data_IF_730809579640
#
_entry.id   IF_730809579640
#
_cell.length_a   1.000
_cell.length_b   1.000
_cell.length_c   1.000
_cell.angle_alpha   90.00
_cell.angle_beta   90.00
_cell.angle_gamma   90.00
#
_symmetry.space_group_name_H-M   'P 1'
#
loop_
_entity.id
_entity.type
_entity.pdbx_description
1 polymer ?
#
# COMPACT_ATOMS: atom_id res chain seq x y z
N UNK A 1 -23.64 10.39 6.50
CA UNK A 1 -22.52 9.48 6.48
C UNK A 1 -21.06 9.73 6.91
N UNK A 2 -20.59 11.25 6.58
CA UNK A 2 -18.99 11.21 6.99
C UNK A 2 -18.65 11.10 8.33
N UNK A 3 -18.96 12.12 8.99
CA UNK A 3 -19.49 12.71 10.41
C UNK A 3 -19.56 11.15 11.25
N UNK A 4 -20.52 10.04 10.83
CA UNK A 4 -20.63 8.68 11.26
C UNK A 4 -19.39 8.41 11.51
N UNK A 5 -18.84 7.96 10.25
CA UNK A 5 -17.42 7.44 9.80
C UNK A 5 -16.36 7.75 10.51
N UNK A 6 -16.16 8.89 10.83
CA UNK A 6 -15.24 9.73 11.95
C UNK A 6 -15.36 9.19 13.20
N UNK A 7 -16.17 9.20 13.85
CA UNK A 7 -16.77 9.03 15.54
C UNK A 7 -16.63 7.75 15.33
N UNK A 8 -17.44 6.51 14.68
CA UNK A 8 -17.02 5.33 14.27
C UNK A 8 -15.24 4.97 14.76
N UNK A 9 -14.48 5.30 13.90
CA UNK A 9 -12.84 5.46 13.93
C UNK A 9 -12.83 5.83 15.04
N UNK A 10 -12.85 6.96 15.62
CA UNK A 10 -12.24 7.42 17.12
C UNK A 10 -12.50 6.39 17.92
N UNK A 11 -13.82 6.25 17.96
CA UNK A 11 -14.13 5.12 19.16
C UNK A 11 -13.04 3.08 18.89
N UNK A 12 -12.66 3.16 17.89
CA UNK A 12 -12.02 1.79 18.02
C UNK A 12 -10.64 2.02 18.97
N UNK A 13 -10.57 0.80 19.57
CA UNK A 13 -9.03 0.57 20.05
C UNK A 13 -8.21 1.05 19.21
N UNK A 14 -6.86 1.20 19.84
CA UNK A 14 -5.77 1.56 18.96
C UNK A 14 -5.34 0.31 18.85
N UNK A 15 -4.58 0.07 17.49
CA UNK A 15 -4.12 -0.76 16.47
C UNK A 15 -3.16 -0.66 15.75
N UNK A 16 -1.75 -1.12 16.34
CA UNK A 16 -0.81 -1.46 15.66
C UNK A 16 -0.36 -1.93 14.02
N UNK A 17 -0.18 -0.72 13.21
CA UNK A 17 0.32 -1.93 11.68
C UNK A 17 0.94 -3.04 11.95
N UNK A 18 0.22 -4.33 11.38
CA UNK A 18 1.46 -5.38 11.69
C UNK A 18 2.29 -5.32 10.65
N UNK A 19 3.58 -5.43 10.82
CA UNK A 19 4.82 -5.88 9.80
C UNK A 19 3.87 -6.93 8.42
N UNK A 20 4.75 -6.53 7.44
CA UNK A 20 3.93 -7.15 6.23
C UNK A 20 4.85 -8.25 6.02
N UNK A 21 6.22 -8.16 6.62
CA UNK A 21 7.18 -9.77 6.71
C UNK A 21 6.65 -10.33 7.80
N UNK A 22 6.08 -10.30 8.94
CA UNK A 22 5.10 -11.00 9.31
C UNK A 22 3.99 -11.70 9.34
N UNK A 23 3.30 -11.60 7.94
CA UNK A 23 2.46 -12.11 7.29
C UNK A 23 2.97 -12.67 5.98
N UNK A 24 3.77 -12.47 5.25
CA UNK A 24 4.64 -12.29 3.95
C UNK A 24 6.19 -12.58 4.38
N UNK A 25 6.44 -14.10 5.12
CA UNK A 25 7.86 -13.91 5.52
C UNK A 25 8.69 -14.57 4.65
N UNK A 26 8.24 -15.46 3.06
CA UNK A 26 8.94 -15.39 2.52
C UNK A 26 8.93 -14.10 1.03
N UNK A 27 8.27 -13.10 1.34
CA UNK A 27 7.75 -12.24 0.17
C UNK A 27 8.83 -11.67 0.15
N UNK A 28 9.49 -10.38 -1.10
CA UNK A 28 10.47 -10.33 -1.51
C UNK A 28 10.44 -8.71 -0.46
N UNK A 29 11.47 -7.96 -0.44
CA UNK A 29 10.94 -6.57 0.42
C UNK A 29 11.19 -5.63 -0.72
N UNK A 30 11.57 -5.74 -2.28
CA UNK A 30 10.44 -4.79 -2.88
C UNK A 30 8.83 -5.24 -3.33
N UNK A 31 8.61 -6.33 -3.22
CA UNK A 31 7.27 -6.56 -3.12
C UNK A 31 6.42 -5.99 -2.08
N UNK A 32 6.89 -5.80 -0.56
CA UNK A 32 6.19 -5.94 0.53
C UNK A 32 6.33 -4.18 0.18
N UNK A 33 7.48 -3.76 0.17
CA UNK A 33 7.39 -1.80 -0.10
C UNK A 33 6.08 -1.59 -0.98
N UNK A 34 6.29 -2.26 -2.20
CA UNK A 34 5.01 -1.94 -3.27
C UNK A 34 3.41 -2.58 -2.97
N UNK A 35 3.58 -3.19 -1.73
CA UNK A 35 2.35 -3.89 -1.04
C UNK A 35 1.88 -3.05 -0.42
N UNK A 36 2.68 -2.15 0.89
CA UNK A 36 2.98 -1.18 1.64
C UNK A 36 2.25 0.33 0.93
N UNK A 37 3.05 0.14 0.18
CA UNK A 37 2.30 1.59 -0.78
C UNK A 37 1.19 1.50 -1.12
N UNK A 38 0.59 0.82 -2.03
CA UNK A 38 -0.67 0.24 -2.39
C UNK A 38 -1.98 0.53 -1.43
N UNK A 39 -1.49 -0.47 -0.28
CA UNK A 39 -2.28 -1.01 0.67
C UNK A 39 -2.52 0.76 1.58
N UNK A 40 -2.50 1.35 1.50
CA UNK A 40 -2.90 2.82 2.04
C UNK A 40 -3.90 3.33 2.81
N UNK A 41 -4.21 3.34 4.12
CA UNK A 41 -5.37 4.05 4.35
C UNK A 41 -6.01 5.21 3.87
N UNK A 42 -5.18 6.62 3.87
CA UNK A 42 -5.21 7.85 3.06
C UNK A 42 -5.06 7.64 1.68
N UNK A 43 -6.26 7.54 0.95
CA UNK A 43 -6.14 7.62 -0.90
C UNK A 43 -5.21 8.44 -1.11
N UNK A 44 -5.57 9.68 -0.84
CA UNK A 44 -4.17 10.70 -1.57
C UNK A 44 -3.08 10.51 -1.34
N UNK A 45 -2.81 9.49 -0.39
CA UNK A 45 -0.93 8.91 -0.12
C UNK A 45 -1.18 7.51 -0.54
N UNK A 46 -2.25 7.25 -1.20
CA UNK A 46 -1.64 5.77 -2.31
C UNK A 46 -0.92 6.14 -2.99
N UNK A 47 -0.20 5.31 -3.99
CA UNK A 47 0.96 5.59 -4.99
C UNK A 47 0.14 5.70 -6.36
N UNK A 48 0.27 6.54 -7.21
CA UNK A 48 -0.38 6.37 -8.39
C UNK A 48 0.06 5.41 -9.37
N UNK A 49 -0.47 4.73 -10.23
CA UNK A 49 -0.49 4.18 -11.38
C UNK A 49 1.16 4.18 -11.72
N UNK A 50 1.20 5.01 -12.49
CA UNK A 50 2.75 5.27 -12.98
C UNK A 50 3.77 5.02 -12.26
N UNK A 51 3.93 5.73 -10.91
CA UNK A 51 4.74 5.45 -9.97
C UNK A 51 4.52 3.80 -9.47
N UNK A 52 3.40 3.06 -9.43
CA UNK A 52 3.77 1.79 -9.66
C UNK A 52 4.41 1.12 -10.44
N UNK A 53 4.16 1.15 -11.44
CA UNK A 53 4.89 0.77 -12.95
C UNK A 53 5.91 0.76 -13.13
N UNK A 54 6.56 2.06 -12.15
CA UNK A 54 8.14 2.55 -12.10
C UNK A 54 8.74 1.55 -11.25
N UNK A 55 8.07 0.77 -10.20
CA UNK A 55 8.73 0.57 -8.69
C UNK A 55 9.59 -0.94 -9.14
N UNK A 56 10.50 -0.70 -8.35
CA UNK A 56 11.86 -1.58 -8.72
C UNK A 56 11.21 -3.13 -8.72
N UNK A 57 9.90 -3.70 -8.39
CA UNK A 57 9.61 -4.45 -8.29
C UNK A 57 8.76 -5.09 -9.37
N UNK A 58 8.49 -4.12 -10.42
CA UNK A 58 8.02 -4.27 -11.74
C UNK A 58 9.17 -3.63 -12.94
N UNK A 59 10.37 -3.40 -12.27
CA UNK A 59 11.25 -3.76 -13.05
C UNK A 59 11.71 -4.16 -14.36
N UNK A 60 11.37 -6.05 -14.11
CA UNK A 60 11.55 -6.57 -15.30
C UNK A 60 10.54 -6.69 -16.19
N UNK A 61 9.58 -5.61 -15.41
CA UNK A 61 8.74 -6.20 -16.97
C UNK A 61 7.81 -5.15 -17.03
N UNK A 62 8.77 -3.07 -16.58
CA UNK A 62 8.03 -1.96 -17.15
C UNK A 62 9.21 -2.11 -18.70
N UNK A 63 7.85 -2.21 -19.80
CA UNK A 63 8.02 -1.23 -21.00
C UNK A 63 7.05 0.40 -21.14
N UNK A 64 8.27 1.56 -21.12
CA UNK A 64 7.55 2.39 -21.34
C UNK A 64 6.67 2.85 -22.43
N UNK A 65 7.19 1.84 -23.52
CA UNK A 65 6.73 2.07 -24.92
C UNK A 65 5.34 1.39 -25.28
N UNK A 66 5.12 0.68 -24.15
CA UNK A 66 4.07 -0.58 -24.44
C UNK A 66 2.87 0.05 -23.18
N UNK A 67 2.67 1.19 -22.41
CA UNK A 67 1.76 1.40 -21.29
C UNK A 67 1.62 2.77 -21.70
#
# INVERSE_FOLDING_TARGET
>A
MLLQARAYLESLPHRTKVPWKQLYPYASESALDLLDKLLCFVPSRRITVEDALAHPYLEQYYDPTDE
#
